data_IF_348274815209
#
_entry.id   IF_348274815209
#
_cell.length_a   1.000
_cell.length_b   1.000
_cell.length_c   1.000
_cell.angle_alpha   90.00
_cell.angle_beta   90.00
_cell.angle_gamma   90.00
#
_symmetry.space_group_name_H-M   'P 1'
#
loop_
_entity.id
_entity.type
_entity.pdbx_description
1 polymer ?
#
# COMPACT_ATOMS: atom_id res chain seq x y z
N UNK A 1 6.41 23.96 13.11
CA UNK A 1 6.56 22.60 12.92
C UNK A 1 6.01 22.27 11.47
N UNK A 2 6.78 22.06 10.07
CA UNK A 2 6.31 21.60 9.25
C UNK A 2 5.72 20.36 8.99
N UNK A 3 4.59 20.23 9.51
CA UNK A 3 3.48 19.31 8.67
C UNK A 3 3.33 18.82 7.93
N UNK A 4 4.47 17.61 7.08
CA UNK A 4 4.14 17.17 5.60
C UNK A 4 3.38 15.84 5.69
N UNK A 5 2.46 16.18 4.83
CA UNK A 5 1.20 14.93 4.46
C UNK A 5 1.64 14.56 3.04
N UNK A 6 2.08 12.92 2.99
CA UNK A 6 2.66 12.48 1.45
C UNK A 6 1.64 11.41 0.78
N UNK A 7 0.81 12.09 0.42
CA UNK A 7 -0.23 10.60 -0.45
C UNK A 7 0.64 9.82 -1.45
N UNK A 8 0.38 8.26 -1.49
CA UNK A 8 1.07 7.62 -2.13
C UNK A 8 0.29 6.37 -2.85
N UNK A 9 0.18 6.46 -4.10
CA UNK A 9 -0.49 5.20 -5.02
C UNK A 9 0.65 4.00 -5.78
N UNK A 10 0.15 2.90 -5.59
CA UNK A 10 1.10 1.91 -6.22
C UNK A 10 -0.05 1.06 -6.84
N UNK A 11 0.29 0.52 -8.38
CA UNK A 11 -0.74 -0.70 -8.78
C UNK A 11 0.61 -1.37 -9.30
N UNK A 12 0.33 -3.06 -8.97
CA UNK A 12 1.16 -3.76 -10.13
C UNK A 12 0.10 -5.01 -10.56
N UNK A 13 -0.16 -5.05 -12.11
CA UNK A 13 -0.92 -5.64 -12.46
C UNK A 13 0.56 -7.35 -13.51
N UNK A 14 0.06 -7.94 -13.43
CA UNK A 14 0.55 -9.17 -14.26
C UNK A 14 -0.01 -10.02 -15.28
N UNK A 15 0.78 -10.27 -16.25
CA UNK A 15 0.29 -10.98 -17.33
C UNK A 15 0.71 -9.80 -18.71
N UNK A 16 0.40 -10.94 -19.78
CA UNK A 16 1.26 -10.19 -20.81
C UNK A 16 0.17 -8.60 -21.44
N UNK A 17 -1.23 -9.19 -20.92
CA UNK A 17 -2.67 -7.77 -21.07
C UNK A 17 -2.47 -7.57 -19.75
N UNK A 18 -1.87 -7.32 -18.36
CA UNK A 18 -2.39 -7.07 -17.17
C UNK A 18 -3.75 -7.57 -16.79
N UNK A 19 -4.23 -8.92 -16.78
CA UNK A 19 -5.13 -10.02 -16.98
C UNK A 19 -5.08 -10.91 -15.64
N UNK A 20 -3.66 -11.11 -15.02
CA UNK A 20 -3.70 -12.61 -14.44
C UNK A 20 -4.07 -11.91 -12.81
N UNK A 21 -3.80 -10.61 -12.53
CA UNK A 21 -3.99 -10.19 -11.59
C UNK A 21 -2.87 -9.41 -11.02
N UNK A 22 -3.06 -8.98 -9.39
CA UNK A 22 -2.43 -7.90 -9.17
C UNK A 22 -2.57 -7.40 -7.78
N UNK A 23 -1.73 -6.40 -7.59
CA UNK A 23 -2.25 -5.53 -6.49
C UNK A 23 -2.31 -3.99 -6.48
N UNK A 24 -2.69 -3.18 -5.59
CA UNK A 24 -2.79 -1.41 -5.68
C UNK A 24 -2.65 -1.53 -4.05
N UNK A 25 -2.01 -0.30 -3.75
CA UNK A 25 -1.63 -0.14 -2.52
C UNK A 25 -1.98 1.23 -2.39
N UNK A 26 -2.79 1.79 -1.37
CA UNK A 26 -2.62 3.17 -1.06
C UNK A 26 -2.30 3.40 0.05
N UNK A 27 -1.73 4.84 0.26
CA UNK A 27 -1.01 5.32 1.83
C UNK A 27 -0.84 6.14 1.99
N UNK A 28 -0.85 6.91 3.29
CA UNK A 28 -0.75 8.18 3.63
C UNK A 28 0.55 8.33 4.62
N UNK A 29 1.32 9.22 4.27
CA UNK A 29 3.14 9.78 5.09
C UNK A 29 2.85 10.32 5.79
N UNK A 30 2.39 10.62 7.36
CA UNK A 30 3.07 11.78 8.27
C UNK A 30 4.24 12.14 9.09
N UNK A 31 4.95 13.15 8.50
CA UNK A 31 6.08 13.75 9.57
C UNK A 31 5.75 14.51 10.43
N UNK A 32 5.47 13.76 12.10
CA UNK A 32 5.12 14.87 12.91
C UNK A 32 6.39 15.33 13.24
N UNK A 33 7.39 14.82 13.47
CA UNK A 33 8.60 15.71 13.79
C UNK A 33 9.55 14.91 13.02
N UNK A 34 10.98 16.05 13.71
CA UNK A 34 12.13 15.10 13.17
C UNK A 34 12.34 13.86 13.89
N UNK A 35 12.67 12.86 12.70
CA UNK A 35 12.62 11.57 13.35
C UNK A 35 11.55 10.80 13.47
N UNK A 36 10.31 11.15 13.71
CA UNK A 36 8.87 10.51 14.14
C UNK A 36 8.44 10.55 12.65
N UNK A 37 7.84 9.29 12.40
CA UNK A 37 7.05 8.96 11.00
C UNK A 37 5.59 8.41 11.16
N UNK A 38 4.21 8.85 10.74
CA UNK A 38 3.01 7.82 10.78
C UNK A 38 2.87 7.08 9.42
N UNK A 39 2.60 6.08 9.29
CA UNK A 39 2.46 6.05 7.91
C UNK A 39 0.67 4.78 7.65
N UNK A 40 -0.13 5.23 7.42
CA UNK A 40 -1.12 4.45 7.23
C UNK A 40 -1.57 3.89 5.81
N UNK A 41 -2.44 3.29 5.71
CA UNK A 41 -2.60 2.70 4.11
C UNK A 41 -3.18 1.00 4.25
N UNK A 42 -3.46 1.00 2.63
CA UNK A 42 -4.36 0.11 2.36
C UNK A 42 -3.97 -1.29 1.44
N UNK A 43 -4.01 -2.02 1.07
CA UNK A 43 -3.49 -2.98 0.11
C UNK A 43 -4.40 -3.72 0.16
N UNK A 44 -4.92 -3.87 -1.64
CA UNK A 44 -5.95 -4.76 -2.17
C UNK A 44 -5.71 -5.79 -3.24
N UNK A 45 -5.82 -6.78 -2.90
CA UNK A 45 -5.66 -7.80 -4.43
C UNK A 45 -6.17 -8.10 -5.48
N UNK A 46 -5.94 -7.83 -6.38
CA UNK A 46 -7.07 -8.17 -7.35
C UNK A 46 -6.76 -9.52 -8.75
N UNK A 47 -7.89 -9.95 -8.24
CA UNK A 47 -8.34 -11.54 -9.22
C UNK A 47 -7.73 -11.06 -10.63
N UNK A 48 -7.86 -12.57 -11.10
CA UNK A 48 -7.37 -12.56 -12.59
C UNK A 48 -6.96 -13.86 -13.14
N UNK A 49 -6.20 -14.49 -12.78
CA UNK A 49 -5.50 -16.05 -12.34
C UNK A 49 -5.75 -17.46 -11.26
N UNK A 50 -5.92 -18.49 -11.42
CA UNK A 50 -6.05 -19.23 -10.44
C UNK A 50 -4.94 -19.09 -9.08
N UNK A 51 -3.63 -18.22 -9.65
CA UNK A 51 -2.83 -17.46 -8.34
C UNK A 51 -3.44 -16.79 -7.68
N UNK A 52 -3.66 -15.46 -8.34
CA UNK A 52 -3.99 -14.22 -7.51
C UNK A 52 -5.56 -14.66 -7.14
N UNK A 53 -6.82 -15.20 -7.49
CA UNK A 53 -7.61 -15.74 -7.07
C UNK A 53 -7.68 -15.93 -5.73
N UNK A 54 -7.18 -17.10 -5.49
CA UNK A 54 -6.52 -17.31 -4.25
C UNK A 54 -6.11 -16.84 -3.07
N UNK A 55 -5.32 -15.28 -3.56
CA UNK A 55 -5.15 -14.29 -2.44
C UNK A 55 -5.89 -13.03 -3.20
N UNK A 56 -6.79 -12.77 -3.59
CA UNK A 56 -7.73 -11.75 -4.36
C UNK A 56 -8.92 -11.21 -2.67
N UNK A 57 -9.01 -12.21 -1.87
CA UNK A 57 -9.85 -11.93 -0.54
C UNK A 57 -8.91 -11.88 0.75
N UNK A 58 -7.68 -11.52 0.46
CA UNK A 58 -6.92 -10.98 1.31
C UNK A 58 -6.19 -9.45 1.71
N UNK A 59 -7.33 -8.80 1.48
CA UNK A 59 -7.21 -6.97 1.68
C UNK A 59 -6.05 -6.88 3.17
N UNK A 60 -5.51 -5.81 2.96
CA UNK A 60 -5.16 -5.54 4.14
C UNK A 60 -5.19 -3.86 4.60
N UNK A 61 -5.52 -3.88 5.82
CA UNK A 61 -5.14 -2.21 6.36
C UNK A 61 -3.52 -2.55 7.39
N UNK A 62 -3.16 -1.08 7.54
CA UNK A 62 -1.62 -1.30 7.96
C UNK A 62 -1.50 0.53 8.66
N UNK A 63 -1.33 0.13 9.55
CA UNK A 63 -0.48 1.71 10.25
C UNK A 63 0.80 1.05 10.68
N UNK A 64 1.70 1.84 11.00
CA UNK A 64 2.78 2.19 11.30
C UNK A 64 3.81 3.47 11.63
N UNK A 65 4.32 3.63 12.75
CA UNK A 65 4.90 4.45 13.55
C UNK A 65 6.39 4.22 13.67
N UNK A 66 6.74 5.35 13.26
CA UNK A 66 8.47 4.52 13.01
C UNK A 66 8.90 5.70 13.39
N UNK A 67 10.71 5.67 14.72
CA UNK A 67 11.14 6.41 15.18
C UNK A 67 12.57 6.34 14.55
N UNK A 68 13.04 7.08 14.36
CA UNK A 68 14.18 7.17 13.99
C UNK A 68 15.59 8.08 14.30
N UNK A 69 16.73 7.72 15.17
CA UNK A 69 17.61 8.29 15.47
C UNK A 69 18.75 8.52 15.10
#
# INVERSE_FOLDING_TARGET
>A
MNATVKANYLISLFGSKMDEGGFQRAWLKYDISDGIYANIGLVDYIGGSNRFDAVSNNDMAFMDVTYSF
#
